data_IF_160358813031
#
_entry.id   IF_160358813031
#
_cell.length_a   1.000
_cell.length_b   1.000
_cell.length_c   1.000
_cell.angle_alpha   90.00
_cell.angle_beta   90.00
_cell.angle_gamma   90.00
#
_symmetry.space_group_name_H-M   'P 1'
#
loop_
_entity.id
_entity.type
_entity.pdbx_description
1 polymer ?
#
# COMPACT_ATOMS: atom_id res chain seq x y z
N UNK A 1 1.06 -1.01 -14.92
CA UNK A 1 1.19 0.23 -14.13
C UNK A 1 2.35 0.12 -12.93
N UNK A 2 2.54 1.71 -11.76
CA UNK A 2 3.26 1.18 -10.97
C UNK A 2 2.54 1.29 -9.73
N UNK A 3 3.02 0.31 -8.94
CA UNK A 3 2.12 0.42 -7.69
C UNK A 3 2.87 0.39 -6.51
N UNK A 4 2.40 0.95 -5.51
CA UNK A 4 3.36 1.20 -4.34
C UNK A 4 2.83 0.79 -3.28
N UNK A 5 3.34 -0.29 -2.29
CA UNK A 5 2.84 -0.83 -1.37
C UNK A 5 3.26 -0.37 -0.08
N UNK A 6 1.98 0.32 0.85
CA UNK A 6 2.43 0.76 1.91
C UNK A 6 2.44 0.13 2.92
N UNK A 7 2.75 -0.66 3.81
CA UNK A 7 2.41 -1.72 4.73
C UNK A 7 3.38 -2.00 5.88
N UNK A 8 2.93 -2.40 7.53
CA UNK A 8 4.26 -2.30 8.65
C UNK A 8 4.61 -3.74 8.16
N UNK A 9 4.36 -4.75 8.08
CA UNK A 9 4.36 -5.86 7.62
C UNK A 9 3.99 -6.61 6.09
N UNK A 10 5.28 -7.65 5.87
CA UNK A 10 5.31 -7.75 4.39
C UNK A 10 4.44 -9.49 5.01
N UNK A 11 3.31 -9.52 5.37
CA UNK A 11 2.28 -10.57 5.78
C UNK A 11 1.80 -11.23 4.35
N UNK A 12 0.73 -12.59 4.68
CA UNK A 12 0.56 -13.87 3.48
C UNK A 12 0.18 -12.50 1.99
N UNK A 13 -1.21 -11.85 3.06
CA UNK A 13 -1.70 -10.93 1.95
C UNK A 13 -0.97 -10.18 1.00
N UNK A 14 -0.05 -9.62 1.45
CA UNK A 14 0.75 -8.71 0.73
C UNK A 14 1.65 -9.44 -0.20
N UNK A 15 2.23 -10.73 0.53
CA UNK A 15 2.69 -11.20 -0.25
C UNK A 15 2.27 -11.84 -1.92
N UNK A 16 1.08 -12.68 -1.54
CA UNK A 16 0.48 -12.71 -2.81
C UNK A 16 -0.26 -11.70 -3.57
N UNK A 17 -0.44 -10.71 -3.22
CA UNK A 17 -0.54 -8.97 -4.10
C UNK A 17 0.62 -8.76 -4.49
N UNK A 18 1.75 -8.97 -4.19
CA UNK A 18 3.12 -8.56 -4.15
C UNK A 18 3.56 -9.48 -5.75
N UNK A 19 3.52 -10.53 -5.92
CA UNK A 19 3.64 -12.00 -6.60
C UNK A 19 2.57 -12.05 -7.86
N UNK A 20 1.36 -11.50 -7.41
CA UNK A 20 -0.02 -11.56 -8.63
C UNK A 20 0.17 -10.50 -9.49
N UNK A 21 0.49 -9.30 -8.87
CA UNK A 21 0.54 -7.98 -9.38
C UNK A 21 2.24 -7.87 -10.46
N UNK A 22 3.00 -8.71 -9.54
CA UNK A 22 4.07 -8.55 -10.55
C UNK A 22 4.06 -8.95 -11.71
N UNK A 23 3.17 -10.58 -11.61
CA UNK A 23 3.39 -11.73 -12.79
C UNK A 23 2.25 -10.48 -13.99
N UNK A 24 1.60 -10.30 -13.28
CA UNK A 24 0.57 -9.38 -14.48
C UNK A 24 1.08 -8.34 -15.07
N UNK A 25 2.58 -8.12 -14.66
CA UNK A 25 3.67 -6.95 -15.62
C UNK A 25 3.64 -5.61 -15.23
N UNK A 26 3.10 -5.68 -13.87
CA UNK A 26 3.47 -4.19 -12.91
C UNK A 26 4.69 -4.22 -12.19
N UNK A 27 4.90 -2.96 -12.42
CA UNK A 27 6.17 -2.48 -11.41
C UNK A 27 6.07 -2.39 -10.27
N UNK A 28 5.90 -3.24 -9.41
CA UNK A 28 5.79 -3.12 -7.68
C UNK A 28 6.85 -2.57 -6.54
N UNK A 29 6.42 -1.67 -6.11
CA UNK A 29 8.01 -1.78 -4.68
C UNK A 29 6.58 -1.65 -3.23
N UNK A 30 7.71 -2.18 -2.55
CA UNK A 30 7.34 -1.65 -1.19
C UNK A 30 7.96 -0.91 -0.37
N UNK A 31 7.19 0.07 0.57
CA UNK A 31 7.46 0.51 1.99
C UNK A 31 7.50 0.22 2.99
N UNK A 32 8.44 -0.06 3.94
CA UNK A 32 8.02 -0.68 5.57
C UNK A 32 8.17 0.42 6.57
N UNK A 33 7.85 0.36 7.54
CA UNK A 33 7.90 1.24 8.96
C UNK A 33 7.20 2.25 8.37
N UNK A 34 6.43 2.46 7.37
CA UNK A 34 5.92 4.04 7.54
C UNK A 34 5.97 5.00 8.62
N UNK A 35 6.14 5.80 8.00
CA UNK A 35 5.60 7.25 8.63
C UNK A 35 5.28 8.12 7.72
N UNK A 36 4.68 9.44 7.94
CA UNK A 36 4.07 10.06 6.78
C UNK A 36 5.49 10.22 6.03
N UNK A 37 6.65 11.09 6.28
CA UNK A 37 7.37 11.63 6.00
C UNK A 37 8.31 10.11 4.47
N UNK A 38 8.15 9.07 5.45
CA UNK A 38 8.72 8.26 4.59
C UNK A 38 7.89 8.16 3.37
N UNK A 39 6.22 7.93 3.84
CA UNK A 39 5.66 7.12 3.01
C UNK A 39 5.14 8.76 1.22
N UNK A 40 5.16 10.51 2.10
CA UNK A 40 5.38 10.97 1.16
C UNK A 40 6.76 11.17 0.23
N UNK A 41 7.64 10.41 0.97
CA UNK A 41 8.87 10.74 0.16
C UNK A 41 8.99 8.98 -0.56
N UNK A 42 8.33 8.01 -0.39
CA UNK A 42 8.34 7.02 -1.20
C UNK A 42 7.51 7.40 -2.59
N UNK A 43 5.88 7.93 -2.24
CA UNK A 43 5.22 8.48 -3.61
C UNK A 43 5.83 9.60 -4.63
N UNK A 44 6.52 10.37 -4.02
CA UNK A 44 7.58 11.44 -4.88
C UNK A 44 8.57 10.69 -5.91
N UNK A 45 9.63 9.95 -5.50
CA UNK A 45 10.36 9.19 -5.93
C UNK A 45 9.74 7.91 -6.89
N UNK A 46 8.90 7.52 -6.10
CA UNK A 46 8.55 6.32 -6.91
C UNK A 46 7.63 6.58 -8.24
N UNK A 47 6.77 7.79 -7.93
CA UNK A 47 5.43 8.28 -9.13
C UNK A 47 4.57 7.04 -8.90
N UNK A 48 3.83 6.27 -8.12
CA UNK A 48 2.70 5.18 -8.29
C UNK A 48 1.79 5.69 -8.95
N UNK A 49 1.06 4.67 -10.10
CA UNK A 49 -0.36 5.16 -10.47
C UNK A 49 -1.64 4.34 -9.23
N UNK A 50 -0.86 3.96 -8.54
CA UNK A 50 -1.88 3.40 -7.40
C UNK A 50 -1.23 2.97 -6.11
N UNK A 51 -1.89 3.11 -5.04
CA UNK A 51 -0.76 3.09 -3.86
C UNK A 51 -1.99 1.89 -2.67
N UNK A 52 -1.60 0.86 -2.34
CA UNK A 52 -2.23 0.03 -1.74
C UNK A 52 -1.64 -0.35 -0.53
N UNK A 53 -2.52 -0.41 0.48
CA UNK A 53 -1.62 -0.36 2.08
C UNK A 53 -2.41 -1.86 2.53
N UNK A 54 -1.81 -3.12 2.20
CA UNK A 54 -2.32 -4.61 2.48
C UNK A 54 -2.79 -4.45 4.24
N UNK A 55 -1.97 -4.15 4.81
CA UNK A 55 -1.53 -4.06 6.52
C UNK A 55 -0.98 -2.65 6.96
N UNK A 56 -2.02 -1.85 6.73
CA UNK A 56 -1.60 -0.54 7.45
C UNK A 56 -1.98 -0.15 8.80
N UNK A 57 -1.63 0.11 9.90
CA UNK A 57 -1.69 0.50 11.16
C UNK A 57 -2.33 2.19 11.31
N UNK A 58 -1.97 3.17 10.52
CA UNK A 58 -1.99 4.22 10.73
C UNK A 58 -2.89 4.49 8.99
N UNK A 59 -3.11 5.86 9.51
CA UNK A 59 -3.63 6.11 8.00
C UNK A 59 -3.07 6.50 7.50
N UNK A 60 -3.48 6.89 5.84
CA UNK A 60 -2.53 7.28 4.85
C UNK A 60 -2.37 8.61 4.69
N UNK A 61 -1.20 9.57 4.47
CA UNK A 61 -1.13 11.28 4.93
C UNK A 61 -2.07 11.74 3.88
N UNK A 62 -2.64 12.51 4.02
CA UNK A 62 -3.44 13.62 2.79
C UNK A 62 -2.99 13.74 1.93
N UNK A 63 -1.51 13.97 2.13
CA UNK A 63 -0.59 14.18 1.04
C UNK A 63 -0.49 13.06 -0.01
N UNK A 64 -0.62 11.99 0.11
CA UNK A 64 -0.61 11.00 -0.97
C UNK A 64 -2.00 10.57 -1.17
N UNK A 65 -2.90 10.66 -0.92
CA UNK A 65 -4.10 10.35 -0.85
C UNK A 65 -4.98 11.15 -1.62
N UNK A 66 -4.69 12.54 -1.81
CA UNK A 66 -5.14 13.60 -2.54
C UNK A 66 -4.67 13.54 -3.70
N UNK A 67 -3.22 13.36 -3.73
CA UNK A 67 -2.68 13.09 -5.32
C UNK A 67 -2.65 11.70 -6.09
N UNK A 68 -3.05 10.87 -5.61
CA UNK A 68 -3.10 8.97 -5.71
C UNK A 68 -4.26 8.13 -5.80
N UNK A 69 -4.66 7.45 -6.23
CA UNK A 69 -5.28 6.95 -6.23
C UNK A 69 -4.92 5.77 -4.68
N UNK A 70 -5.41 5.24 -3.85
CA UNK A 70 -5.43 4.74 -2.76
C UNK A 70 -6.24 3.40 -2.39
N UNK A 71 -5.67 2.25 -2.10
CA UNK A 71 -7.09 1.36 -1.78
C UNK A 71 -6.18 0.81 -0.37
N UNK A 72 -6.85 0.68 0.64
CA UNK A 72 -6.98 0.02 1.78
C UNK A 72 -7.94 -1.26 1.89
N UNK A 73 -6.45 -2.32 2.06
CA UNK A 73 -7.10 -3.16 2.36
C UNK A 73 -7.22 -3.78 4.39
N UNK A 74 -8.45 -4.04 4.21
CA UNK A 74 -9.07 -4.48 5.77
C UNK A 74 -8.73 -6.47 5.81
N UNK A 75 -7.58 -6.64 6.63
CA UNK A 75 -7.87 -8.33 6.92
C UNK A 75 -9.05 -8.90 7.19
N UNK A 76 -9.79 -9.79 6.55
CA UNK A 76 -11.09 -9.84 7.44
C UNK A 76 -11.33 -10.87 8.22
N UNK A 77 -11.32 -10.05 9.27
CA UNK A 77 -11.51 -10.82 10.43
C UNK A 77 -12.99 -11.03 10.73
N UNK A 78 -13.56 -12.40 11.25
CA UNK A 78 -14.59 -12.86 11.88
C UNK A 78 -15.23 -11.68 12.64
N UNK A 79 -16.55 -11.03 12.43
CA UNK A 79 -17.03 -9.84 13.26
C UNK A 79 -16.28 -8.15 13.32
N UNK A 80 -15.23 -8.53 12.16
CA UNK A 80 -14.83 -7.31 11.97
C UNK A 80 -16.06 -6.37 10.82
N UNK A 81 -16.66 -5.68 11.20
CA UNK A 81 -17.52 -4.70 10.36
C UNK A 81 -17.03 -3.55 9.34
N UNK A 82 -15.68 -3.89 9.77
CA UNK A 82 -15.35 -2.62 9.28
C UNK A 82 -15.60 -1.47 10.13
N UNK A 83 -15.49 -0.20 9.39
CA UNK A 83 -15.80 1.24 10.14
C UNK A 83 -16.91 1.26 9.92
#
# INVERSE_FOLDING_TARGET
>A
MRILFLTHSFNSLAQRLYVELSRRGHEVSIEFDINDSVAIEAVALFQPDLVIAPFLKRAIPEAVWRERVCLVVHPGIPGDRGP
#
